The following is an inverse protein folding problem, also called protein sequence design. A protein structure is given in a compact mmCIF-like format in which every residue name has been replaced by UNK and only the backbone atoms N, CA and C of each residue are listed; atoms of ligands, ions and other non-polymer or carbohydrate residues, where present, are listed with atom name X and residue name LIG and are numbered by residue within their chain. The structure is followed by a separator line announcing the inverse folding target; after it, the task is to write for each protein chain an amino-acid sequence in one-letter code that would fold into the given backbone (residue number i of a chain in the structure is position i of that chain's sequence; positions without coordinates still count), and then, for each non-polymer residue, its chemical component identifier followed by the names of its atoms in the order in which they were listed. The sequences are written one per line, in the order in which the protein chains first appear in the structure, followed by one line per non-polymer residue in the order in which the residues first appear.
data_IF_888456597517
#
_entry.id   IF_888456597517
#
_cell.length_a   1.000
_cell.length_b   1.000
_cell.length_c   1.000
_cell.angle_alpha   90.00
_cell.angle_beta   90.00
_cell.angle_gamma   90.00
#
_symmetry.space_group_name_H-M   'P 1'
#
loop_
_entity.id
_entity.type
_entity.pdbx_description
1 polymer ?
#
# COMPACT_ATOMS: atom_id res chain seq x y z
N UNK A 1 5.85 -50.52 -16.64
CA UNK A 1 6.83 -49.12 -17.69
C UNK A 1 5.89 -48.12 -17.14
N UNK A 2 6.90 -47.65 -15.85
CA UNK A 2 6.35 -46.61 -14.97
C UNK A 2 6.46 -45.15 -16.03
N UNK A 3 5.77 -44.19 -16.08
CA UNK A 3 5.98 -42.79 -16.64
C UNK A 3 6.88 -42.22 -15.41
N UNK A 4 7.82 -41.55 -16.27
CA UNK A 4 8.43 -40.37 -14.74
C UNK A 4 7.58 -39.03 -14.72
N UNK A 5 7.43 -39.36 -13.26
CA UNK A 5 6.89 -38.27 -12.77
C UNK A 5 7.48 -36.78 -13.23
N UNK A 6 6.72 -35.92 -13.35
CA UNK A 6 6.83 -34.82 -13.39
C UNK A 6 7.43 -34.05 -12.87
N UNK A 7 8.53 -33.60 -12.16
CA UNK A 7 9.07 -32.32 -11.29
C UNK A 7 8.21 -31.80 -11.02
N UNK A 8 7.31 -31.86 -9.71
CA UNK A 8 6.58 -31.14 -8.54
C UNK A 8 7.11 -29.62 -8.31
N UNK A 9 7.32 -28.71 -9.65
CA UNK A 9 8.18 -27.37 -9.46
C UNK A 9 7.29 -26.86 -7.77
N UNK A 10 7.69 -26.72 -7.17
CA UNK A 10 7.15 -25.70 -5.70
C UNK A 10 7.83 -24.23 -6.10
N UNK A 11 6.90 -23.76 -5.06
CA UNK A 11 7.13 -22.07 -5.10
C UNK A 11 8.41 -21.85 -4.51
N UNK A 12 9.22 -22.79 -3.96
CA UNK A 12 10.61 -22.51 -3.05
C UNK A 12 11.64 -22.87 -4.60
N UNK A 13 11.54 -23.76 -5.47
CA UNK A 13 12.18 -24.32 -6.71
C UNK A 13 12.30 -22.69 -7.40
N UNK A 14 11.83 -21.55 -7.28
CA UNK A 14 11.70 -20.28 -8.27
C UNK A 14 11.89 -19.37 -7.12
N UNK A 15 12.68 -19.46 -6.21
CA UNK A 15 13.53 -18.51 -5.79
C UNK A 15 14.12 -17.18 -6.47
N UNK A 16 13.82 -16.10 -6.63
CA UNK A 16 14.83 -15.37 -6.78
C UNK A 16 15.83 -15.19 -6.18
N UNK A 17 17.08 -15.22 -6.69
CA UNK A 17 18.58 -15.63 -6.24
C UNK A 17 19.21 -13.99 -5.83
N UNK A 18 18.28 -12.89 -6.11
CA UNK A 18 18.64 -11.66 -5.88
C UNK A 18 17.49 -10.89 -4.55
N UNK A 19 16.60 -11.45 -4.65
CA UNK A 19 15.26 -10.54 -3.60
C UNK A 19 14.66 -12.17 -2.80
N UNK A 20 14.67 -13.09 -3.06
CA UNK A 20 13.43 -14.04 -2.53
C UNK A 20 12.28 -14.64 -3.48
N UNK A 21 11.03 -15.40 -2.63
CA UNK A 21 10.27 -15.81 -3.27
C UNK A 21 9.12 -14.83 -4.23
N UNK A 22 8.74 -15.42 -5.19
CA UNK A 22 7.68 -14.87 -5.35
C UNK A 22 6.13 -14.67 -4.72
N UNK A 23 5.43 -13.33 -4.39
CA UNK A 23 4.68 -13.40 -3.78
C UNK A 23 3.39 -12.45 -3.78
N UNK A 24 2.19 -12.73 -3.54
CA UNK A 24 1.22 -11.43 -4.04
C UNK A 24 1.15 -10.28 -3.01
N UNK A 25 0.51 -9.33 -3.70
CA UNK A 25 0.79 -7.95 -2.60
C UNK A 25 -0.37 -8.41 -1.34
N UNK A 26 -0.17 -8.02 -0.36
CA UNK A 26 -1.10 -8.15 0.86
C UNK A 26 -2.05 -7.56 0.52
N UNK A 27 -2.57 -6.48 0.15
CA UNK A 27 -3.79 -5.52 0.31
C UNK A 27 -3.78 -4.96 1.68
N UNK A 28 -3.26 -5.65 2.79
CA UNK A 28 -3.54 -4.68 3.95
C UNK A 28 -2.41 -3.40 4.48
N UNK A 29 -1.03 -3.11 3.26
CA UNK A 29 -0.22 -2.06 3.69
C UNK A 29 0.13 -1.56 2.05
N UNK A 30 0.61 -0.48 2.28
CA UNK A 30 0.93 0.16 1.01
C UNK A 30 1.98 -0.90 0.28
N UNK A 31 2.13 -0.90 -0.66
CA UNK A 31 3.23 -1.97 -1.34
C UNK A 31 4.96 -1.35 -1.25
N UNK A 32 5.77 -1.76 -0.75
CA UNK A 32 7.27 -1.84 -0.44
C UNK A 32 7.82 -1.99 -2.59
N UNK A 33 8.85 -1.18 -2.38
CA UNK A 33 9.28 -1.76 -3.87
C UNK A 33 10.01 -3.07 -4.58
N UNK A 34 10.26 -3.88 -3.05
CA UNK A 34 9.86 -5.21 -2.77
C UNK A 34 9.01 -6.14 -3.11
N UNK A 35 7.81 -5.86 -2.68
CA UNK A 35 6.11 -6.34 -3.24
C UNK A 35 6.17 -6.25 -4.31
N UNK A 36 6.17 -5.26 -4.90
CA UNK A 36 6.16 -4.61 -6.64
C UNK A 36 6.64 -5.60 -7.41
N UNK A 37 8.02 -6.22 -6.79
CA UNK A 37 8.86 -6.70 -8.13
C UNK A 37 8.65 -8.54 -7.57
N UNK A 38 8.45 -8.64 -6.26
CA UNK A 38 8.04 -9.63 -6.11
C UNK A 38 6.33 -10.59 -6.51
N UNK A 39 5.44 -9.55 -6.82
CA UNK A 39 3.93 -9.37 -7.29
C UNK A 39 5.09 -9.50 -8.72
N UNK A 40 5.35 -9.21 -9.90
CA UNK A 40 5.50 -8.83 -10.85
C UNK A 40 6.54 -10.34 -11.43
N UNK A 41 6.96 -10.84 -10.41
CA UNK A 41 7.65 -12.23 -10.68
C UNK A 41 6.64 -13.36 -10.72
N UNK A 42 5.83 -13.43 -9.55
CA UNK A 42 4.81 -14.15 -9.39
C UNK A 42 3.57 -14.70 -10.39
N UNK A 43 2.88 -13.03 -11.09
CA UNK A 43 2.26 -12.80 -11.97
C UNK A 43 2.57 -13.54 -13.29
N UNK A 44 4.35 -13.18 -13.69
CA UNK A 44 5.05 -13.75 -14.16
C UNK A 44 5.19 -15.49 -14.50
N UNK A 45 5.45 -16.38 -13.30
CA UNK A 45 5.34 -16.91 -13.18
C UNK A 45 3.92 -17.94 -13.58
N UNK A 46 2.52 -17.48 -12.63
CA UNK A 46 1.30 -18.02 -13.04
C UNK A 46 1.09 -17.85 -14.45
N UNK A 47 1.24 -16.81 -15.13
CA UNK A 47 1.23 -16.96 -16.95
C UNK A 47 2.44 -18.16 -17.28
N UNK A 48 3.33 -18.31 -17.17
CA UNK A 48 3.77 -19.30 -17.73
C UNK A 48 3.75 -20.76 -17.34
N UNK A 49 2.71 -20.59 -16.31
CA UNK A 49 2.34 -22.17 -16.24
C UNK A 49 0.99 -22.45 -16.94
N UNK A 50 0.16 -21.43 -17.17
CA UNK A 50 -1.24 -21.43 -18.00
C UNK A 50 -0.66 -21.13 -19.69
N UNK A 51 0.27 -20.80 -19.93
CA UNK A 51 0.89 -21.14 -21.54
C UNK A 51 1.21 -22.93 -22.27
N UNK A 52 0.41 -23.13 -22.54
CA UNK A 52 0.93 -24.77 -23.55
C UNK A 52 2.12 -24.64 -24.39
N UNK A 53 2.55 -25.72 -24.15
CA UNK A 53 4.16 -25.50 -25.38
C UNK A 53 4.02 -25.08 -26.28
N UNK A 54 3.06 -24.99 -27.14
CA UNK A 54 2.18 -24.97 -28.32
C UNK A 54 2.06 -23.43 -29.14
N UNK A 55 2.13 -22.72 -27.85
CA UNK A 55 1.37 -21.14 -27.78
C UNK A 55 2.05 -20.18 -26.87
N UNK A 56 3.87 -20.30 -27.79
CA UNK A 56 4.57 -18.84 -26.97
C UNK A 56 4.44 -17.74 -27.93
N UNK A 57 3.04 -17.17 -27.22
CA UNK A 57 2.93 -15.94 -27.25
C UNK A 57 3.75 -15.43 -26.03
N UNK A 58 4.92 -15.14 -25.92
CA UNK A 58 5.80 -14.46 -24.73
C UNK A 58 4.93 -13.35 -24.42
N UNK A 59 4.16 -13.07 -23.16
CA UNK A 59 3.38 -11.93 -23.18
C UNK A 59 4.40 -11.16 -22.66
N UNK A 60 4.30 -9.79 -23.39
CA UNK A 60 5.54 -8.95 -22.74
C UNK A 60 5.97 -8.17 -21.28
N UNK A 61 6.22 -7.78 -21.06
CA UNK A 61 6.65 -7.27 -19.42
C UNK A 61 5.25 -6.39 -19.20
N UNK A 62 5.27 -5.81 -20.20
CA UNK A 62 4.33 -4.81 -20.20
C UNK A 62 3.18 -5.18 -19.56
N UNK A 63 2.95 -6.24 -20.28
CA UNK A 63 1.23 -7.02 -19.86
C UNK A 63 1.53 -7.03 -18.23
N UNK A 64 2.31 -7.59 -17.95
CA UNK A 64 2.52 -8.32 -16.33
C UNK A 64 2.10 -6.47 -15.82
N UNK A 65 3.62 -6.05 -15.64
CA UNK A 65 3.23 -4.41 -15.05
C UNK A 65 1.87 -4.01 -14.80
N UNK A 66 1.20 -3.89 -16.56
CA UNK A 66 -0.10 -3.34 -16.41
C UNK A 66 -1.26 -3.84 -15.37
N UNK A 67 -0.98 -5.03 -15.48
CA UNK A 67 -2.15 -6.17 -14.41
C UNK A 67 -1.13 -5.87 -12.79
N UNK A 68 -0.05 -5.69 -12.92
CA UNK A 68 0.39 -5.16 -11.20
C UNK A 68 0.13 -3.85 -11.20
N UNK A 69 0.12 -2.71 -11.58
CA UNK A 69 -0.54 -1.32 -11.81
C UNK A 69 -1.75 -1.86 -11.39
N UNK A 70 -2.61 -2.06 -11.94
CA UNK A 70 -4.18 -2.48 -11.71
C UNK A 70 -4.50 -3.02 -10.06
N UNK A 71 -3.47 -3.67 -9.74
CA UNK A 71 -3.60 -4.05 -8.51
C UNK A 71 -2.87 -3.01 -7.26
N UNK A 72 -2.01 -2.05 -7.41
CA UNK A 72 -1.39 -1.90 -6.43
C UNK A 72 -2.05 -0.09 -6.56
N UNK A 73 -2.49 0.13 -7.88
CA UNK A 73 -4.16 1.16 -7.91
C UNK A 73 -4.86 1.00 -6.87
N UNK A 74 -5.14 -0.47 -7.28
CA UNK A 74 -6.15 -0.52 -6.33
C UNK A 74 -5.98 -0.43 -4.74
N UNK A 75 -4.91 -1.20 -3.97
CA UNK A 75 -4.70 -1.29 -2.66
C UNK A 75 -4.67 0.22 -2.47
N UNK A 76 -4.12 1.52 -3.55
CA UNK A 76 -4.32 2.95 -3.21
C UNK A 76 -6.05 3.73 -2.57
N UNK A 77 -6.41 3.15 -3.90
CA UNK A 77 -8.20 3.30 -3.57
C UNK A 77 -8.45 2.85 -2.34
N UNK A 78 -8.36 1.55 -1.84
CA UNK A 78 -8.90 1.13 -0.39
C UNK A 78 -8.82 2.15 0.41
N UNK A 79 -7.48 2.54 0.57
CA UNK A 79 -6.76 4.05 1.44
C UNK A 79 -7.35 5.12 1.34
N UNK A 80 -8.16 5.44 0.17
CA UNK A 80 -9.13 6.47 -0.09
C UNK A 80 -7.72 7.50 -0.87
N UNK A 81 -6.61 6.84 -0.92
CA UNK A 81 -5.29 7.77 -1.32
C UNK A 81 -5.47 8.41 -3.02
N UNK A 82 -5.23 9.51 -3.60
CA UNK A 82 -5.64 10.15 -5.05
C UNK A 82 -3.90 9.53 -5.24
N UNK A 83 -3.88 9.03 -6.49
CA UNK A 83 -3.24 8.15 -7.06
C UNK A 83 -2.69 9.11 -8.73
N UNK A 84 -1.05 9.06 -8.94
CA UNK A 84 -0.53 9.34 -10.22
C UNK A 84 -1.51 8.59 -11.29
N UNK A 85 -1.20 9.13 -12.86
CA UNK A 85 -1.82 8.13 -13.62
C UNK A 85 -1.65 6.94 -13.86
N UNK A 86 -2.54 5.69 -14.40
CA UNK A 86 -2.24 4.52 -14.61
C UNK A 86 -1.17 4.37 -15.15
N UNK A 87 -1.10 4.73 -16.30
CA UNK A 87 0.23 4.70 -17.29
C UNK A 87 1.77 5.13 -16.41
N UNK A 88 1.47 5.62 -15.75
CA UNK A 88 3.21 6.22 -14.63
C UNK A 88 3.16 5.33 -13.91
N UNK A 89 2.16 4.75 -13.38
CA UNK A 89 2.82 3.49 -12.34
C UNK A 89 3.32 2.68 -13.07
N UNK A 90 2.90 2.06 -14.47
CA UNK A 90 3.45 0.97 -15.30
C UNK A 90 4.95 1.24 -15.73
N UNK A 91 4.66 2.90 -16.09
CA UNK A 91 6.50 3.18 -16.00
C UNK A 91 7.24 2.59 -15.22
N UNK A 92 6.91 3.45 -13.79
CA UNK A 92 7.44 3.25 -12.66
C UNK A 92 8.02 1.74 -12.58
N UNK A 93 6.93 0.52 -12.75
CA UNK A 93 7.16 -0.62 -12.14
C UNK A 93 7.80 -1.32 -13.72
N UNK A 94 7.88 -0.75 -14.75
CA UNK A 94 8.84 -1.04 -15.76
C UNK A 94 10.13 -0.86 -15.45
N UNK A 95 10.71 0.60 -15.06
CA UNK A 95 12.10 0.86 -14.80
C UNK A 95 12.53 0.32 -13.71
N UNK A 96 11.48 -0.11 -12.82
CA UNK A 96 12.50 -0.72 -11.57
C UNK A 96 12.67 -2.24 -12.07
N UNK A 97 11.81 -2.66 -12.47
CA UNK A 97 12.16 -4.52 -13.16
C UNK A 97 13.11 -4.71 -14.37
N UNK A 98 13.54 -3.36 -14.97
CA UNK A 98 14.66 -3.17 -15.94
C UNK A 98 15.72 -3.04 -14.95
N UNK A 99 15.93 -2.38 -13.95
CA UNK A 99 17.13 -2.18 -13.43
C UNK A 99 17.28 -3.42 -12.20
N UNK A 100 16.24 -4.25 -12.05
CA UNK A 100 16.42 -5.86 -11.49
C UNK A 100 17.09 -6.83 -12.68
N UNK A 101 16.56 -6.47 -13.98
CA UNK A 101 16.77 -7.55 -15.12
C UNK A 101 18.23 -7.01 -15.44
N UNK A 102 19.19 -5.90 -15.18
CA UNK A 102 20.16 -5.61 -15.32
C UNK A 102 21.42 -6.11 -14.44
N UNK A 103 20.68 -5.84 -12.86
CA UNK A 103 21.47 -6.44 -11.95
C UNK A 103 21.70 -8.19 -12.47
N UNK A 104 20.61 -8.84 -12.51
CA UNK A 104 20.28 -10.14 -12.69
C UNK A 104 21.46 -11.14 -13.83
N UNK A 105 21.28 -9.95 -15.05
CA UNK A 105 22.10 -10.40 -16.05
C UNK A 105 23.58 -10.45 -15.25
N UNK A 106 24.11 -9.59 -14.59
CA UNK A 106 25.52 -9.51 -14.28
C UNK A 106 26.11 -9.99 -13.27
N UNK A 107 24.88 -11.15 -12.61
CA UNK A 107 25.10 -11.88 -11.36
C UNK A 107 26.08 -13.04 -12.04
N UNK A 108 26.05 -13.56 -12.70
CA UNK A 108 26.47 -14.92 -12.76
C UNK A 108 28.20 -14.82 -13.27
N UNK A 109 28.18 -13.62 -13.76
CA UNK A 109 30.03 -12.99 -13.66
C UNK A 109 30.20 -12.65 -12.76
N UNK A 110 29.36 -11.68 -11.88
CA UNK A 110 30.34 -10.58 -10.91
C UNK A 110 29.76 -11.20 -9.39
N UNK A 111 28.82 -12.17 -9.29
CA UNK A 111 28.56 -12.52 -7.96
C UNK A 111 29.49 -12.94 -6.75
N UNK A 112 30.70 -12.86 -7.15
CA UNK A 112 31.76 -13.59 -5.92
C UNK A 112 32.49 -12.07 -5.82
N UNK A 113 32.13 -11.25 -6.74
CA UNK A 113 32.82 -9.38 -6.05
C UNK A 113 32.80 -8.61 -5.26
N UNK A 114 33.09 -8.09 -4.25
CA UNK A 114 32.77 -7.25 -3.20
C UNK A 114 31.88 -6.24 -3.55
N UNK A 115 32.31 -5.27 -4.65
CA UNK A 115 31.24 -4.47 -4.97
C UNK A 115 30.06 -4.88 -5.35
N UNK A 116 30.01 -5.81 -6.10
CA UNK A 116 28.72 -6.36 -6.78
C UNK A 116 28.11 -7.12 -5.71
N UNK A 117 28.50 -7.93 -4.78
CA UNK A 117 27.66 -7.97 -3.30
C UNK A 117 27.48 -6.66 -2.65
N UNK A 118 27.71 -5.36 -2.49
CA UNK A 118 27.28 -4.15 -1.81
C UNK A 118 26.28 -3.42 -2.97
N UNK A 119 26.53 -3.56 -3.99
CA UNK A 119 25.63 -3.31 -4.65
C UNK A 119 23.99 -3.81 -5.24
N UNK A 120 23.97 -5.20 -4.84
CA UNK A 120 23.01 -6.27 -4.43
C UNK A 120 22.33 -5.68 -2.91
N UNK A 121 22.97 -5.47 -2.14
CA UNK A 121 22.51 -5.33 -0.66
C UNK A 121 21.92 -4.02 -0.66
N UNK A 122 22.67 -3.07 -1.70
CA UNK A 122 21.99 -1.78 -1.29
C UNK A 122 20.87 -1.58 -2.60
N UNK A 123 20.90 -2.63 -3.12
CA UNK A 123 18.94 -2.57 -4.60
C UNK A 123 18.54 -3.52 -3.31
N UNK A 124 18.83 -4.90 -2.42
CA UNK A 124 17.62 -5.22 -1.57
C UNK A 124 17.44 -4.43 -0.43
N UNK A 125 18.36 -3.24 -0.02
CA UNK A 125 18.20 -2.69 1.40
C UNK A 125 17.37 -1.70 1.05
N UNK A 126 17.32 -1.06 -0.44
CA UNK A 126 16.36 0.63 -0.93
C UNK A 126 14.86 -0.51 -1.50
N UNK A 127 15.19 -1.82 -1.78
CA UNK A 127 13.69 -2.52 -1.99
C UNK A 127 12.70 -2.56 -0.89
N UNK A 128 13.55 -2.72 0.32
CA UNK A 128 12.53 -3.15 1.96
C UNK A 128 11.84 -1.85 2.18
N UNK A 129 12.89 -1.15 2.46
CA UNK A 129 12.51 0.49 2.93
C UNK A 129 11.71 1.39 2.37
N UNK A 130 12.41 1.28 0.96
CA UNK A 130 11.29 2.33 0.34
C UNK A 130 9.56 1.75 -0.11
N UNK A 131 8.94 2.95 -0.11
CA UNK A 131 7.87 2.77 -0.36
C UNK A 131 7.31 2.85 -1.70
N UNK A 132 6.64 2.25 -2.48
CA UNK A 132 6.69 2.41 -3.61
C UNK A 132 5.15 3.49 -3.95
N UNK A 133 5.84 4.60 -3.56
CA UNK A 133 5.01 6.05 -3.40
C UNK A 133 4.44 6.46 -4.64
N UNK A 134 3.07 5.84 -5.11
CA UNK A 134 2.28 6.55 -6.18
C UNK A 134 0.92 7.37 -5.91
N UNK A 135 1.62 8.25 -4.49
CA UNK A 135 0.02 9.27 -4.21
C UNK A 135 0.65 10.29 -5.41
N UNK A 136 -0.41 10.93 -5.58
CA UNK A 136 -0.44 11.85 -6.39
C UNK A 136 0.32 13.29 -6.06
N UNK A 137 -0.35 13.53 -4.34
CA UNK A 137 0.58 14.03 -3.46
C UNK A 137 1.73 14.22 -2.98
N UNK A 138 2.77 14.75 -3.31
CA UNK A 138 4.22 14.41 -2.70
C UNK A 138 4.84 15.76 -1.38
N UNK A 139 3.93 16.85 -0.85
CA UNK A 139 3.74 17.54 0.11
C UNK A 139 4.36 16.77 1.07
N UNK A 140 4.75 17.42 1.67
CA UNK A 140 6.00 17.21 2.81
C UNK A 140 4.58 17.24 4.44
N UNK A 141 4.74 16.13 4.57
CA UNK A 141 3.68 16.06 6.24
C UNK A 141 4.44 16.00 7.49
N UNK A 142 4.03 17.62 7.96
CA UNK A 142 4.67 17.91 9.58
C UNK A 142 3.54 17.17 10.04
N UNK A 143 4.68 16.43 11.33
CA UNK A 143 4.01 15.96 13.08
C UNK A 143 4.43 17.25 13.67
N UNK A 144 3.40 18.27 14.22
CA UNK A 144 3.58 19.61 14.87
C UNK A 144 3.43 18.74 16.44
N UNK A 145 4.41 17.79 16.90
CA UNK A 145 4.25 17.37 18.10
C UNK A 145 4.37 18.13 19.28
N UNK A 146 3.81 19.09 20.22
CA UNK A 146 3.71 19.70 21.38
C UNK A 146 4.94 18.90 22.91
N UNK A 147 4.66 17.38 22.08
CA UNK A 147 4.61 16.28 23.26
C UNK A 147 5.77 16.49 24.17
N UNK A 148 7.09 17.04 23.63
CA UNK A 148 8.34 16.98 23.94
C UNK A 148 9.07 15.79 23.70
N UNK A 149 8.57 14.48 23.04
CA UNK A 149 9.23 13.13 22.76
C UNK A 149 8.90 12.62 21.66
N UNK A 150 10.47 12.18 21.27
CA UNK A 150 10.81 11.23 20.08
C UNK A 150 9.61 10.76 19.18
N UNK A 151 9.10 9.34 20.01
CA UNK A 151 8.08 8.89 19.90
C UNK A 151 6.45 8.80 20.24
N UNK A 152 5.84 10.18 19.98
CA UNK A 152 4.35 10.72 20.19
C UNK A 152 3.46 9.34 19.95
N UNK A 153 3.20 8.49 21.38
CA UNK A 153 2.13 7.91 21.18
C UNK A 153 0.62 7.92 21.06
N UNK A 154 0.09 9.34 20.68
CA UNK A 154 -1.44 9.75 20.57
C UNK A 154 -1.56 11.21 19.96
N UNK A 155 -2.64 10.89 19.26
CA UNK A 155 -3.20 12.00 18.66
C UNK A 155 -2.65 13.82 18.34
N UNK A 156 -1.06 13.52 18.32
CA UNK A 156 -0.37 14.71 17.44
C UNK A 156 -1.20 15.45 16.09
N UNK A 157 -0.87 16.74 15.99
CA UNK A 157 -1.57 17.21 15.25
C UNK A 157 -0.73 16.69 13.85
N UNK A 158 -1.13 16.19 12.87
CA UNK A 158 -0.33 16.19 11.61
C UNK A 158 -1.05 17.59 10.69
N UNK A 159 0.13 18.78 10.38
CA UNK A 159 -0.20 19.29 9.06
C UNK A 159 0.54 19.22 7.76
N UNK A 160 -0.44 19.72 6.85
CA UNK A 160 0.64 19.38 5.51
C UNK A 160 0.17 21.14 4.54
N UNK A 161 1.41 21.34 4.46
CA UNK A 161 1.04 22.74 3.84
C UNK A 161 1.41 22.23 2.32
N UNK A 162 -0.15 21.92 2.09
CA UNK A 162 -0.36 21.30 0.66
C UNK A 162 -0.92 22.38 -0.21
N UNK A 163 -0.29 22.59 -1.17
CA UNK A 163 -0.70 23.44 -2.81
C UNK A 163 -1.14 22.58 -3.89
N UNK A 164 -1.22 21.30 -3.84
CA UNK A 164 -2.02 20.43 -4.81
C UNK A 164 -3.24 20.90 -4.58
N UNK A 165 -4.11 20.64 -6.09
CA UNK A 165 -5.67 20.72 -6.21
C UNK A 165 -6.30 19.50 -5.10
N UNK A 166 -7.54 19.76 -5.28
CA UNK A 166 -8.00 18.92 -4.17
C UNK A 166 -8.36 17.96 -4.33
N UNK A 167 -8.04 17.16 -6.18
CA UNK A 167 -8.35 16.05 -6.62
C UNK A 167 -7.34 14.96 -6.16
N UNK A 168 -6.05 16.11 -6.10
CA UNK A 168 -4.73 15.28 -5.61
C UNK A 168 -4.35 15.14 -4.70
N UNK A 169 -4.72 15.90 -3.54
CA UNK A 169 -4.56 15.89 -2.22
C UNK A 169 -4.67 15.13 -0.99
N UNK A 170 -4.10 14.55 -0.33
CA UNK A 170 -4.20 13.22 0.59
C UNK A 170 -5.09 13.61 1.66
N UNK A 171 -6.46 13.19 1.86
CA UNK A 171 -7.50 13.70 2.64
C UNK A 171 -6.50 13.63 4.13
N UNK A 172 -7.69 14.77 4.60
CA UNK A 172 -6.80 15.06 5.78
C UNK A 172 -7.02 13.55 6.90
N UNK A 173 -8.13 12.45 6.56
CA UNK A 173 -8.45 11.35 7.61
C UNK A 173 -7.26 10.55 7.13
N UNK A 174 -6.79 10.27 6.14
CA UNK A 174 -5.73 9.31 5.35
C UNK A 174 -4.08 10.21 6.33
N UNK A 175 -4.05 11.53 6.42
CA UNK A 175 -3.12 11.93 6.77
C UNK A 175 -2.08 11.51 7.69
N UNK A 176 -2.67 10.74 8.54
CA UNK A 176 -1.94 10.00 9.62
C UNK A 176 -1.10 8.68 9.12
N UNK A 177 -1.85 7.73 8.10
CA UNK A 177 -1.92 6.41 7.44
C UNK A 177 -0.54 7.18 6.74
N UNK A 178 -1.06 7.92 5.90
CA UNK A 178 0.13 8.52 4.88
C UNK A 178 1.78 8.76 5.20
N UNK A 179 1.86 9.43 6.91
CA UNK A 179 3.04 9.84 7.15
C UNK A 179 3.72 8.39 7.56
N UNK A 180 2.47 7.68 8.54
CA UNK A 180 3.39 6.10 8.88
C UNK A 180 3.82 5.60 7.58
N UNK A 181 3.47 5.43 6.60
CA UNK A 181 3.43 4.33 5.50
C UNK A 181 4.90 5.15 4.70
N UNK A 182 4.95 6.31 4.61
CA UNK A 182 6.41 7.29 4.63
C UNK A 182 7.80 7.47 5.19
N UNK A 183 7.85 6.55 6.44
CA UNK A 183 8.25 6.80 7.94
C UNK A 183 8.51 5.43 8.45
N UNK A 184 7.54 4.67 9.38
CA UNK A 184 7.76 4.24 10.26
C UNK A 184 6.99 2.14 9.61
N UNK A 185 5.90 2.78 8.70
CA UNK A 185 5.23 1.91 7.86
C UNK A 185 4.29 0.44 8.94
N UNK A 186 4.15 0.86 9.99
CA UNK A 186 3.47 0.12 11.16
C UNK A 186 2.24 -0.23 10.41
N UNK A 187 1.55 0.82 10.33
CA UNK A 187 -0.34 0.98 10.26
C UNK A 187 -0.48 0.11 9.32
N UNK A 188 -1.37 -0.53 8.98
CA UNK A 188 -2.44 -1.35 8.42
C UNK A 188 -3.79 -0.49 8.04
N UNK A 189 -4.32 -0.63 6.56
CA UNK A 189 -5.33 -0.26 5.94
C UNK A 189 -6.34 -1.35 6.50
N UNK A 190 -7.55 -0.50 6.62
CA UNK A 190 -8.62 -0.74 7.70
C UNK A 190 -8.65 -0.74 9.08
N UNK A 191 -7.57 -0.35 9.47
CA UNK A 191 -7.37 -0.60 11.24
C UNK A 191 -7.87 1.53 11.64
N UNK A 192 -8.26 1.82 10.68
CA UNK A 192 -8.80 3.36 10.83
C UNK A 192 -10.14 3.26 10.79
N UNK A 193 -10.25 2.23 9.27
CA UNK A 193 -12.22 2.28 9.37
C UNK A 193 -12.93 2.31 10.12
N UNK A 194 -12.29 0.94 11.45
CA UNK A 194 -13.03 0.60 12.05
C UNK A 194 -13.55 1.54 13.44
N UNK A 195 -12.45 1.81 13.64
CA UNK A 195 -11.96 2.69 14.90
C UNK A 195 -12.51 4.38 14.93
N UNK A 196 -12.89 4.34 13.18
CA UNK A 196 -13.64 5.94 12.74
C UNK A 196 -15.18 5.62 13.14
N UNK A 197 -15.38 4.19 12.11
CA UNK A 197 -17.35 4.04 11.90
C UNK A 197 -17.40 3.34 13.16
N UNK A 198 -16.40 3.00 14.63
CA UNK A 198 -17.28 2.61 15.58
C UNK A 198 -17.64 4.39 16.75
N UNK A 199 -16.82 5.13 16.05
CA UNK A 199 -16.79 6.54 16.27
C UNK A 199 -18.15 7.49 16.38
N UNK A 200 -18.01 7.37 14.99
CA UNK A 200 -19.28 8.17 14.16
C UNK A 200 -20.17 7.24 14.36
N UNK A 201 -20.66 5.89 14.54
CA UNK A 201 -21.83 5.64 15.18
C UNK A 201 -22.19 5.75 16.64
N UNK A 202 -21.31 5.43 17.71
CA UNK A 202 -21.10 6.49 18.82
C UNK A 202 -21.58 7.38 19.09
N UNK A 203 -20.84 8.52 17.90
CA UNK A 203 -21.57 9.87 17.74
C UNK A 203 -22.88 9.80 17.46
N UNK A 204 -23.16 9.24 16.42
CA UNK A 204 -25.13 9.55 16.15
C UNK A 204 -25.92 8.11 16.89
N UNK A 205 -25.48 7.24 17.52
CA UNK A 205 -26.15 6.73 18.91
C UNK A 205 -26.19 7.84 20.12
N UNK A 206 -24.99 8.70 20.47
CA UNK A 206 -25.39 10.06 21.56
C UNK A 206 -26.25 10.69 20.84
N UNK A 207 -26.20 10.95 19.59
CA UNK A 207 -27.03 12.60 19.05
C UNK A 207 -28.16 12.03 18.76
N UNK A 208 -28.93 10.88 18.72
CA UNK A 208 -30.10 9.99 18.81
C UNK A 208 -30.46 10.40 20.23
N UNK A 209 -29.83 9.95 20.89
CA UNK A 209 -30.33 9.93 22.47
C UNK A 209 -30.49 11.18 23.01
N UNK A 210 -29.59 12.20 23.07
CA UNK A 210 -29.70 13.78 22.71
C UNK A 210 -31.23 14.57 21.93
N UNK A 211 -31.22 13.60 20.79
CA UNK A 211 -32.92 14.42 20.52
C UNK A 211 -33.76 13.52 20.77
N UNK A 212 -33.94 12.38 21.43
CA UNK A 212 -34.97 12.36 21.92
C UNK A 212 -35.08 12.80 23.58
N UNK A 213 -34.03 12.94 24.28
CA UNK A 213 -34.23 13.90 25.99
C UNK A 213 -34.49 14.95 25.28
N UNK A 214 -34.10 15.65 24.37
CA UNK A 214 -35.06 17.02 24.10
C UNK A 214 -36.39 17.18 24.08
N UNK A 215 -36.81 16.63 23.22
CA UNK A 215 -38.03 16.02 22.57
C UNK A 215 -38.99 15.57 23.90
N UNK A 216 -38.43 14.91 24.97
CA UNK A 216 -39.70 14.72 26.12
C UNK A 216 -39.02 15.30 26.82
N UNK A 217 -38.16 16.19 27.13
CA UNK A 217 -38.20 17.50 27.89
C UNK A 217 -39.82 18.84 27.20
N UNK A 218 -38.94 18.73 25.86
CA UNK A 218 -40.19 19.96 25.43
C UNK A 218 -41.89 18.99 25.34
N UNK A 219 -42.01 18.20 25.84
CA UNK A 219 -43.32 17.91 25.50
C UNK A 219 -43.36 17.92 27.69
N UNK A 220 -42.94 17.77 28.42
CA UNK A 220 -42.88 17.64 30.22
C UNK A 220 -43.28 19.11 30.56
N UNK A 221 -42.94 20.06 29.69
CA UNK A 221 -42.77 21.39 30.43
C UNK A 221 -43.82 22.44 29.37
N UNK A 222 -45.15 22.09 29.66
CA UNK A 222 -45.94 23.60 29.56
C UNK A 222 -47.08 23.18 30.61
N UNK A 223 -47.06 23.39 31.72
CA UNK A 223 -48.04 22.88 32.40
C UNK A 223 -47.39 23.96 34.09
N UNK A 224 -47.44 24.94 34.29
CA UNK A 224 -47.41 25.84 35.39
C UNK A 224 -47.06 27.27 34.86
N UNK A 225 -47.84 27.98 34.67
CA UNK A 225 -47.65 29.75 34.18
C UNK A 225 -49.00 29.51 34.23
N UNK A 226 -49.80 29.61 34.88
CA UNK A 226 -51.72 30.57 35.11
C UNK A 226 -52.26 30.14 36.12
N UNK A 227 -52.10 30.85 37.25
CA UNK A 227 -53.36 31.32 38.53
C UNK A 227 -52.75 32.64 38.50
N UNK A 228 -54.12 33.33 38.28
CA UNK A 228 -54.37 34.82 38.78
C UNK A 228 -54.28 34.82 40.23
#
# INVERSE_FOLDING_TARGET
MACPNAPRVTRQTIACTIIGVPKELSGLSLPTYEDILLCCLDEKYKRSLLFSPNNKKELGFLAIADCVATQVVGIYNKATIPTVTHTRVVQLIQSYYNSYIALKKSYNRDCEKDFYKKKIEAFIQNAKSKLFDIAACKCKITLNCTCGTVICKGNCPLSVACKCDKTRRIPDIELKFMYDQRTTRIMAIGSLGVQETTKLRKREEHNCCLKNRKLLLSIVLPVQAKVL
#
